data_IF_751531704195
#
_entry.id   IF_751531704195
#
_cell.length_a   1.000
_cell.length_b   1.000
_cell.length_c   1.000
_cell.angle_alpha   90.00
_cell.angle_beta   90.00
_cell.angle_gamma   90.00
#
_symmetry.space_group_name_H-M   'P 1'
#
loop_
_entity.id
_entity.type
_entity.pdbx_description
1 polymer ?
#
# COMPACT_ATOMS: atom_id res chain seq x y z
N UNK A 1 -56.15 -5.74 77.70
CA UNK A 1 -56.34 -5.08 76.39
C UNK A 1 -56.01 -5.70 75.25
N UNK A 2 -56.83 -6.06 74.56
CA UNK A 2 -56.02 -6.87 73.34
C UNK A 2 -57.26 -5.64 72.35
N UNK A 3 -56.31 -5.02 71.56
CA UNK A 3 -56.36 -3.71 70.73
C UNK A 3 -56.87 -4.72 69.56
N UNK A 4 -58.22 -4.98 69.05
CA UNK A 4 -58.78 -5.59 67.83
C UNK A 4 -58.89 -5.08 66.80
N UNK A 5 -57.23 -3.97 65.97
CA UNK A 5 -56.51 -3.41 65.00
C UNK A 5 -56.97 -4.52 63.88
N UNK A 6 -58.16 -4.90 63.41
CA UNK A 6 -58.41 -6.22 62.26
C UNK A 6 -57.90 -5.00 60.92
N UNK A 7 -56.95 -5.46 60.58
CA UNK A 7 -56.44 -5.31 59.10
C UNK A 7 -57.20 -4.84 57.81
N UNK A 8 -57.82 -3.69 57.33
CA UNK A 8 -58.81 -3.60 56.20
C UNK A 8 -57.72 -4.46 55.04
N UNK A 9 -58.39 -5.67 54.73
CA UNK A 9 -57.84 -6.34 53.73
C UNK A 9 -58.35 -5.79 52.50
N UNK A 10 -58.99 -5.03 51.93
CA UNK A 10 -59.22 -4.30 51.03
C UNK A 10 -58.72 -3.96 50.47
N UNK A 11 -58.45 -2.43 51.38
CA UNK A 11 -57.40 -1.34 50.91
C UNK A 11 -56.04 -2.08 51.11
N UNK A 12 -55.53 -2.63 51.63
CA UNK A 12 -54.10 -3.65 51.10
C UNK A 12 -54.33 -4.20 49.90
N UNK A 13 -54.97 -4.75 49.86
CA UNK A 13 -55.28 -5.18 48.21
C UNK A 13 -55.09 -4.29 47.36
N UNK A 14 -55.91 -2.90 47.51
CA UNK A 14 -55.77 -2.29 46.76
C UNK A 14 -54.49 -1.55 46.51
N UNK A 15 -54.01 -1.58 47.26
CA UNK A 15 -52.23 -0.95 47.83
C UNK A 15 -51.53 -1.65 47.30
N UNK A 16 -51.62 -3.15 47.13
CA UNK A 16 -50.84 -4.06 46.79
C UNK A 16 -50.71 -3.92 44.99
N UNK A 17 -52.09 -3.49 44.31
CA UNK A 17 -52.22 -3.55 42.93
C UNK A 17 -51.75 -2.19 42.70
N UNK A 18 -52.13 -1.13 43.03
CA UNK A 18 -50.83 -0.03 42.80
C UNK A 18 -49.30 0.24 42.74
N UNK A 19 -49.19 -0.38 43.80
CA UNK A 19 -47.71 -0.83 43.54
C UNK A 19 -47.35 -2.22 42.80
N UNK A 20 -48.26 -2.80 42.17
CA UNK A 20 -47.54 -4.03 41.03
C UNK A 20 -47.64 -3.03 39.54
N UNK A 21 -48.65 -2.17 39.58
CA UNK A 21 -49.08 -1.56 38.20
C UNK A 21 -47.70 -0.26 38.27
N UNK A 22 -47.31 0.33 39.56
CA UNK A 22 -46.24 1.27 39.21
C UNK A 22 -44.87 1.05 38.95
N UNK A 23 -44.84 -0.54 40.16
CA UNK A 23 -43.50 -1.32 39.53
C UNK A 23 -43.19 -1.59 38.14
N UNK A 24 -44.39 -2.01 37.14
CA UNK A 24 -44.44 -2.78 36.11
C UNK A 24 -44.14 -1.26 34.89
N UNK A 25 -44.78 0.24 35.25
CA UNK A 25 -44.49 1.22 34.56
C UNK A 25 -43.16 1.39 34.58
N UNK A 26 -42.20 1.64 35.97
CA UNK A 26 -41.14 1.72 36.08
C UNK A 26 -40.07 0.87 35.74
N UNK A 27 -40.71 -0.82 35.17
CA UNK A 27 -39.97 -1.20 34.94
C UNK A 27 -40.08 -1.22 33.42
N UNK A 28 -41.11 -1.16 32.62
CA UNK A 28 -40.89 -0.13 31.38
C UNK A 28 -40.46 0.77 30.93
N UNK A 29 -40.24 1.57 31.45
CA UNK A 29 -39.78 3.09 31.45
C UNK A 29 -37.83 2.78 31.72
N UNK A 30 -37.51 1.43 32.43
CA UNK A 30 -36.67 1.04 32.69
C UNK A 30 -35.51 0.51 31.32
N UNK A 31 -36.81 -0.44 31.14
CA UNK A 31 -36.49 -1.26 29.62
C UNK A 31 -36.29 -0.31 28.49
N UNK A 32 -37.15 0.81 28.45
CA UNK A 32 -37.31 2.01 27.29
C UNK A 32 -36.03 2.50 27.40
N UNK A 33 -35.20 3.01 28.43
CA UNK A 33 -34.37 3.89 28.56
C UNK A 33 -33.28 3.13 28.54
N UNK A 34 -32.74 1.26 28.41
CA UNK A 34 -32.02 0.64 28.38
C UNK A 34 -31.67 0.05 26.02
N UNK A 35 -33.18 0.09 26.19
CA UNK A 35 -33.24 0.11 24.83
C UNK A 35 -32.43 1.26 24.13
N UNK A 36 -32.92 2.28 24.16
CA UNK A 36 -32.34 3.55 23.65
C UNK A 36 -30.58 3.57 23.87
N UNK A 37 -30.29 3.67 25.25
CA UNK A 37 -28.68 3.78 25.78
C UNK A 37 -28.54 2.50 24.79
N UNK A 38 -28.65 1.24 24.41
CA UNK A 38 -28.15 0.74 23.36
C UNK A 38 -28.30 0.59 21.86
N UNK A 39 -29.16 1.50 21.33
CA UNK A 39 -29.37 1.41 20.01
C UNK A 39 -28.46 3.06 19.84
N UNK A 40 -28.48 3.99 20.86
CA UNK A 40 -26.60 5.14 20.86
C UNK A 40 -25.85 4.45 20.54
N UNK A 41 -25.45 3.43 21.96
CA UNK A 41 -24.10 2.68 21.59
C UNK A 41 -23.73 2.37 20.50
N UNK A 42 -24.86 1.46 19.57
CA UNK A 42 -24.68 0.42 18.25
C UNK A 42 -24.38 1.94 17.17
N UNK A 43 -25.31 3.06 17.39
CA UNK A 43 -24.90 4.20 16.57
C UNK A 43 -23.35 5.24 16.70
N UNK A 44 -22.72 4.88 17.84
CA UNK A 44 -21.37 5.29 18.13
C UNK A 44 -20.05 4.12 17.97
N UNK A 45 -20.57 3.12 17.84
CA UNK A 45 -19.54 2.26 17.42
C UNK A 45 -19.66 1.97 15.96
N UNK A 46 -20.82 2.13 15.39
CA UNK A 46 -20.79 2.63 13.44
C UNK A 46 -20.22 3.72 13.38
N UNK A 47 -20.43 4.95 13.84
CA UNK A 47 -19.61 6.31 13.74
C UNK A 47 -18.41 5.98 13.87
N UNK A 48 -17.67 5.15 14.82
CA UNK A 48 -16.53 4.84 15.01
C UNK A 48 -15.58 3.97 13.73
N UNK A 49 -16.44 2.94 14.02
CA UNK A 49 -16.05 2.03 12.30
C UNK A 49 -15.74 2.62 11.32
N UNK A 50 -16.85 3.64 11.12
CA UNK A 50 -16.84 4.52 9.56
C UNK A 50 -15.64 5.48 9.41
N UNK A 51 -15.14 6.00 10.46
CA UNK A 51 -14.48 6.96 11.00
C UNK A 51 -12.79 5.91 10.68
N UNK A 52 -12.47 5.13 11.06
CA UNK A 52 -11.84 4.34 11.55
C UNK A 52 -11.25 3.16 9.77
N UNK A 53 -12.14 3.17 9.43
CA UNK A 53 -12.56 2.46 7.61
C UNK A 53 -11.88 3.95 6.77
N UNK A 54 -12.40 5.40 6.82
CA UNK A 54 -11.86 6.05 6.13
C UNK A 54 -10.58 6.61 6.68
N UNK A 55 -10.17 6.70 7.47
CA UNK A 55 -8.88 6.61 8.22
C UNK A 55 -8.46 5.88 7.32
N UNK A 56 -8.27 4.63 7.67
CA UNK A 56 -7.55 3.62 7.06
C UNK A 56 -7.07 3.99 5.50
N UNK A 57 -8.34 4.30 4.52
CA UNK A 57 -8.69 4.27 3.57
C UNK A 57 -7.33 5.71 2.84
N UNK A 58 -7.47 6.30 3.74
CA UNK A 58 -6.77 7.92 3.38
C UNK A 58 -5.10 7.16 3.55
N UNK A 59 -4.84 6.76 4.36
CA UNK A 59 -3.64 5.73 5.39
C UNK A 59 -2.99 5.23 3.38
N UNK A 60 -3.57 4.26 3.08
CA UNK A 60 -3.38 3.84 2.12
C UNK A 60 -3.14 4.69 0.63
N UNK A 61 -4.22 5.28 0.42
CA UNK A 61 -3.77 6.25 -0.93
C UNK A 61 -2.53 7.06 -0.11
N UNK A 62 -2.27 7.49 0.58
CA UNK A 62 -1.40 8.31 1.17
C UNK A 62 -0.27 7.77 0.72
N UNK A 63 0.14 6.20 0.91
CA UNK A 63 1.45 5.94 0.91
C UNK A 63 0.96 5.20 -0.80
N UNK A 64 0.54 4.51 -1.27
CA UNK A 64 0.68 4.72 -3.22
C UNK A 64 0.65 6.12 -3.77
N UNK A 65 -0.04 6.71 -2.94
CA UNK A 65 0.97 8.47 -3.98
C UNK A 65 2.40 8.92 -3.39
N UNK A 66 2.91 8.06 -2.37
CA UNK A 66 4.16 8.08 -2.01
C UNK A 66 5.44 7.31 -2.66
N UNK A 67 4.59 5.81 -2.98
CA UNK A 67 5.15 4.60 -3.72
C UNK A 67 5.64 5.40 -5.50
N UNK A 68 4.03 5.96 -5.48
CA UNK A 68 4.35 6.42 -7.45
C UNK A 68 5.12 7.45 -7.29
N UNK A 69 5.08 8.33 -6.35
CA UNK A 69 6.06 9.47 -6.65
C UNK A 69 7.12 9.63 -5.53
N UNK A 70 7.84 8.40 -5.11
CA UNK A 70 9.13 8.11 -5.01
C UNK A 70 10.23 8.00 -5.91
N UNK A 71 11.01 8.64 -6.15
CA UNK A 71 12.34 8.65 -7.21
C UNK A 71 12.99 7.43 -7.52
N UNK A 72 12.92 6.97 -8.32
CA UNK A 72 13.56 5.95 -8.69
C UNK A 72 15.51 6.06 -8.66
N UNK A 73 15.44 4.92 -8.36
CA UNK A 73 16.97 4.67 -7.88
C UNK A 73 17.53 4.60 -9.15
N UNK A 74 18.59 4.56 -9.67
CA UNK A 74 19.89 4.59 -10.70
C UNK A 74 19.25 3.09 -10.69
N UNK A 75 19.86 2.03 -9.72
CA UNK A 75 19.85 0.82 -9.75
C UNK A 75 17.95 0.03 -10.81
N UNK A 76 17.06 0.87 -10.00
CA UNK A 76 15.50 0.34 -10.25
C UNK A 76 15.42 0.51 -11.67
N UNK A 77 16.04 1.81 -12.37
CA UNK A 77 15.87 2.16 -14.03
C UNK A 77 16.72 1.10 -14.72
N UNK A 78 18.09 0.85 -14.18
CA UNK A 78 19.04 -0.02 -14.64
C UNK A 78 18.12 -1.64 -15.09
N UNK A 79 17.98 -1.76 -14.18
CA UNK A 79 16.61 -3.02 -13.75
C UNK A 79 15.59 -3.51 -15.08
N UNK A 80 14.74 -1.64 -14.54
CA UNK A 80 13.68 -1.86 -15.90
C UNK A 80 14.00 -1.64 -17.05
N UNK A 81 14.64 -0.98 -17.29
CA UNK A 81 15.38 -0.91 -19.27
C UNK A 81 16.03 -1.99 -19.36
N UNK A 82 16.87 -2.87 -18.46
CA UNK A 82 17.07 -4.47 -18.86
C UNK A 82 15.61 -5.29 -19.13
N UNK A 83 14.51 -5.17 -18.56
CA UNK A 83 13.50 -5.86 -18.13
C UNK A 83 12.32 -5.69 -19.25
N UNK A 84 12.49 -4.36 -19.87
CA UNK A 84 11.23 -3.92 -20.60
C UNK A 84 11.41 -3.70 -22.18
N UNK A 85 12.94 -2.97 -22.13
CA UNK A 85 13.69 -2.67 -23.19
C UNK A 85 14.85 -3.74 -24.09
N UNK A 86 15.00 -4.50 -23.29
CA UNK A 86 16.20 -5.71 -23.84
C UNK A 86 15.28 -6.62 -24.73
N UNK A 87 16.03 -6.88 -25.59
CA UNK A 87 15.25 -8.26 -27.00
C UNK A 87 16.77 -9.17 -26.39
N UNK A 88 16.06 -10.32 -25.66
CA UNK A 88 17.19 -11.16 -26.06
C UNK A 88 17.92 -11.45 -27.11
N UNK A 89 18.52 -11.54 -27.17
CA UNK A 89 19.60 -12.05 -28.14
C UNK A 89 19.89 -13.28 -28.59
N UNK A 90 19.26 -14.43 -29.52
CA UNK A 90 19.79 -15.20 -29.53
C UNK A 90 20.65 -15.49 -30.68
N UNK A 91 21.19 -16.47 -30.55
CA UNK A 91 22.27 -17.21 -31.70
C UNK A 91 21.21 -17.55 -32.89
N UNK A 92 21.08 -17.42 -34.20
CA UNK A 92 20.15 -17.86 -35.03
C UNK A 92 20.49 -18.95 -35.96
N UNK A 93 20.31 -19.23 -36.41
CA UNK A 93 20.74 -20.72 -37.23
C UNK A 93 21.36 -20.03 -38.13
N UNK A 94 22.61 -21.15 -39.10
CA UNK A 94 23.12 -21.06 -39.89
C UNK A 94 23.06 -20.50 -40.83
N UNK A 95 21.54 -21.01 -41.53
CA UNK A 95 20.91 -20.86 -42.65
C UNK A 95 19.79 -19.15 -42.90
N UNK A 96 20.07 -18.42 -41.59
CA UNK A 96 19.80 -17.57 -41.70
C UNK A 96 20.45 -16.53 -41.84
N UNK A 97 22.58 -17.15 -42.29
CA UNK A 97 23.17 -16.29 -42.37
C UNK A 97 23.41 -15.90 -43.94
N UNK A 98 24.09 -14.57 -44.37
CA UNK A 98 24.31 -13.95 -45.25
C UNK A 98 25.04 -15.03 -46.02
N UNK A 99 24.57 -15.67 -47.14
CA UNK A 99 25.10 -16.98 -47.78
C UNK A 99 25.56 -15.95 -49.47
N UNK A 100 26.76 -15.68 -49.43
CA UNK A 100 27.38 -15.01 -50.55
C UNK A 100 28.94 -14.81 -50.49
N UNK A 101 29.43 -14.59 -51.81
CA UNK A 101 30.78 -14.07 -51.85
C UNK A 101 30.77 -12.70 -51.81
N UNK A 102 31.39 -12.51 -49.97
CA UNK A 102 31.66 -11.17 -49.53
C UNK A 102 32.76 -10.50 -50.52
N UNK A 103 32.32 -9.97 -51.14
CA UNK A 103 33.08 -8.83 -52.03
C UNK A 103 34.21 -8.22 -51.25
N UNK A 104 35.90 -7.98 -51.74
CA UNK A 104 36.72 -7.56 -51.10
C UNK A 104 36.25 -6.54 -50.61
N UNK A 105 36.30 -6.11 -49.43
CA UNK A 105 35.97 -4.55 -48.56
C UNK A 105 36.88 -3.24 -49.19
N UNK A 106 36.87 -2.91 -50.53
CA UNK A 106 37.21 -1.88 -51.21
C UNK A 106 37.08 -0.70 -50.08
N UNK A 107 38.02 -0.06 -49.71
CA UNK A 107 38.18 1.33 -49.15
C UNK A 107 37.54 0.99 -47.15
N UNK A 108 37.32 -0.22 -46.96
CA UNK A 108 36.98 0.01 -45.35
C UNK A 108 38.17 -0.66 -44.89
N UNK A 109 38.44 -0.22 -43.74
CA UNK A 109 39.78 -0.56 -42.82
C UNK A 109 38.80 -2.31 -42.08
N UNK A 110 39.21 -3.23 -42.65
CA UNK A 110 39.54 -4.28 -42.00
C UNK A 110 40.66 -4.88 -41.22
N UNK A 111 40.17 -5.27 -39.65
CA UNK A 111 41.05 -5.92 -38.48
C UNK A 111 41.32 -6.97 -39.38
N UNK A 112 43.33 -6.72 -39.38
CA UNK A 112 43.74 -8.36 -39.54
C UNK A 112 43.32 -8.80 -38.61
N UNK A 113 43.87 -8.72 -37.29
CA UNK A 113 43.39 -9.28 -36.33
C UNK A 113 42.35 -9.16 -34.94
N UNK A 114 42.02 -10.05 -34.51
CA UNK A 114 41.18 -10.14 -33.77
C UNK A 114 42.45 -10.76 -32.51
N UNK A 115 42.16 -9.58 -31.41
CA UNK A 115 43.14 -9.70 -30.25
C UNK A 115 42.41 -10.36 -29.08
N UNK A 116 42.53 -11.06 -28.17
CA UNK A 116 41.59 -11.31 -26.77
C UNK A 116 41.74 -9.99 -25.72
N UNK A 117 40.76 -9.22 -25.82
CA UNK A 117 40.84 -8.22 -24.55
C UNK A 117 40.90 -8.53 -23.17
N UNK A 118 41.99 -9.00 -22.64
CA UNK A 118 42.25 -9.65 -21.11
C UNK A 118 41.86 -9.15 -20.38
N UNK A 119 41.83 -7.90 -20.16
CA UNK A 119 42.03 -6.71 -19.11
C UNK A 119 40.29 -6.44 -19.11
N UNK A 120 39.46 -6.54 -20.39
CA UNK A 120 38.20 -6.12 -20.43
C UNK A 120 37.31 -6.21 -19.30
N UNK A 121 36.99 -7.15 -18.57
CA UNK A 121 36.26 -7.37 -17.35
C UNK A 121 36.87 -6.55 -15.91
N UNK A 122 38.27 -6.28 -16.41
CA UNK A 122 38.46 -5.83 -15.00
C UNK A 122 38.33 -4.10 -15.19
N UNK A 123 38.39 -3.18 -16.50
CA UNK A 123 38.58 -2.10 -16.72
C UNK A 123 36.71 -1.89 -16.77
N UNK A 124 36.29 -2.76 -17.33
CA UNK A 124 34.59 -2.67 -17.47
C UNK A 124 34.24 -2.43 -16.24
N UNK A 125 34.74 -3.52 -15.08
CA UNK A 125 34.05 -3.26 -13.93
C UNK A 125 34.85 -1.86 -12.90
N UNK A 126 35.57 -1.23 -13.49
CA UNK A 126 36.32 0.16 -12.33
C UNK A 126 35.44 1.03 -13.34
N UNK A 127 35.40 1.03 -14.60
CA UNK A 127 34.71 2.33 -14.86
C UNK A 127 33.12 2.23 -14.47
N UNK A 128 32.47 0.63 -14.69
CA UNK A 128 30.94 0.59 -14.35
C UNK A 128 30.75 1.01 -12.69
N UNK A 129 31.76 0.50 -11.90
CA UNK A 129 32.02 1.32 -10.25
C UNK A 129 32.09 2.80 -10.34
N UNK A 130 32.87 3.87 -11.19
CA UNK A 130 33.09 5.22 -11.43
C UNK A 130 32.11 5.81 -11.69
N UNK A 131 31.25 5.27 -12.67
CA UNK A 131 29.99 5.45 -13.44
C UNK A 131 28.82 5.66 -12.25
N UNK A 132 28.85 4.94 -11.72
CA UNK A 132 27.54 4.25 -10.71
C UNK A 132 28.03 4.98 -9.24
N UNK A 133 29.48 5.39 -8.66
CA UNK A 133 29.38 6.16 -7.52
C UNK A 133 28.81 7.41 -7.94
N UNK A 134 29.30 8.49 -9.15
CA UNK A 134 29.05 9.49 -9.83
C UNK A 134 27.62 9.43 -9.86
N UNK A 135 26.91 8.96 -10.30
CA UNK A 135 25.25 8.69 -10.60
C UNK A 135 24.27 8.42 -9.31
N UNK A 136 24.82 7.88 -8.17
CA UNK A 136 23.95 7.36 -7.19
C UNK A 136 24.85 8.33 -5.83
N UNK A 137 25.12 9.57 -6.25
CA UNK A 137 25.72 10.67 -5.36
C UNK A 137 24.59 11.60 -5.42
N UNK A 138 23.30 11.63 -5.63
CA UNK A 138 22.35 12.41 -5.05
C UNK A 138 21.40 11.89 -4.57
N UNK A 139 21.17 11.85 -3.04
CA UNK A 139 19.79 12.55 -2.80
C UNK A 139 19.67 13.50 -1.84
N UNK A 140 19.79 15.28 -2.15
CA UNK A 140 20.22 16.15 -1.21
C UNK A 140 21.08 17.16 -1.00
N UNK A 141 21.49 17.48 -2.48
CA UNK A 141 22.88 18.36 -2.02
C UNK A 141 23.03 19.21 -3.84
N UNK A 142 22.17 20.32 -4.06
CA UNK A 142 22.63 21.07 -5.26
C UNK A 142 21.62 20.96 -6.00
N UNK A 143 20.40 21.69 -6.81
CA UNK A 143 20.01 21.57 -7.87
C UNK A 143 20.70 21.68 -9.25
N UNK A 144 20.58 20.77 -9.79
CA UNK A 144 21.06 20.14 -11.57
C UNK A 144 20.45 19.65 -11.94
N UNK A 145 18.41 20.12 -11.96
CA UNK A 145 17.77 19.35 -13.47
C UNK A 145 18.31 19.55 -14.73
N UNK A 146 19.14 18.14 -15.05
CA UNK A 146 19.31 17.88 -16.54
C UNK A 146 17.74 17.20 -16.64
N UNK A 147 16.98 18.33 -17.23
CA UNK A 147 16.22 17.48 -17.95
C UNK A 147 16.56 16.92 -19.30
N UNK A 148 16.67 15.50 -19.18
CA UNK A 148 17.00 14.24 -20.42
C UNK A 148 15.09 14.52 -20.70
N UNK A 149 14.92 15.29 -21.52
CA UNK A 149 13.53 14.93 -22.43
C UNK A 149 13.84 14.31 -23.62
N UNK A 150 13.36 12.83 -23.62
CA UNK A 150 13.18 11.66 -24.90
C UNK A 150 11.44 11.81 -25.08
#
# INVERSE_FOLDING_TARGET
MADSNSPDYKALFLQAEKRRKEAEEQQKQAEEQQKQAEERQKQAEERQKQAEDESRKEKERREQLQELSRPTTFVEFLRHSHDLLSRPLRVETPSRSTTGKIPIPTGKYCPARLEQWTDCSALQSELFRSVYSYLQLTPGGGASSVLIFA
#
